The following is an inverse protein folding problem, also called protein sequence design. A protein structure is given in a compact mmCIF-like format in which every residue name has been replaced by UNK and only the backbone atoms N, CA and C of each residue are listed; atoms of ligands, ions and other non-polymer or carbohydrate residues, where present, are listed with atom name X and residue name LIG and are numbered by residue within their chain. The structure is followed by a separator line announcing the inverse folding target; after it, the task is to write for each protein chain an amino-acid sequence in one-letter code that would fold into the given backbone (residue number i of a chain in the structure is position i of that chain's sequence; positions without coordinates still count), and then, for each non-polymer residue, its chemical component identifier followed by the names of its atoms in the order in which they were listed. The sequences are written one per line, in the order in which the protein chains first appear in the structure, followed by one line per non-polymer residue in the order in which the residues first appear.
data_IF_285282555346
#
_entry.id   IF_285282555346
#
_cell.length_a   1.000
_cell.length_b   1.000
_cell.length_c   1.000
_cell.angle_alpha   90.00
_cell.angle_beta   90.00
_cell.angle_gamma   90.00
#
_symmetry.space_group_name_H-M   'P 1'
#
loop_
_entity.id
_entity.type
_entity.pdbx_description
1 polymer ?
#
# COMPACT_ATOMS: atom_id res chain seq x y z
N UNK A 1 18.78 -11.56 -3.24
CA UNK A 1 18.12 -11.45 -4.26
C UNK A 1 18.13 -9.92 -4.98
N UNK A 2 18.20 -10.17 -6.33
CA UNK A 2 18.16 -8.68 -6.93
C UNK A 2 16.86 -8.38 -7.18
N UNK A 3 16.52 -6.50 -7.73
CA UNK A 3 15.63 -6.34 -8.16
C UNK A 3 14.57 -6.81 -9.17
N UNK A 4 15.17 -7.25 -10.37
CA UNK A 4 14.77 -8.04 -11.57
C UNK A 4 13.97 -9.39 -10.31
N UNK A 5 14.96 -10.03 -10.30
CA UNK A 5 13.97 -11.50 -9.40
C UNK A 5 12.95 -11.24 -8.94
N UNK A 6 12.79 -10.09 -7.73
CA UNK A 6 11.69 -9.75 -7.19
C UNK A 6 10.65 -9.52 -8.23
N UNK A 7 10.89 -8.42 -8.83
CA UNK A 7 9.43 -8.49 -10.18
C UNK A 7 9.19 -9.91 -10.70
N UNK A 8 10.13 -10.67 -11.26
CA UNK A 8 9.71 -11.64 -11.85
C UNK A 8 8.79 -12.79 -10.40
N UNK A 9 9.00 -12.75 -9.37
CA UNK A 9 8.02 -12.98 -8.52
C UNK A 9 6.79 -12.62 -7.98
N UNK A 10 6.79 -11.23 -8.29
CA UNK A 10 5.37 -10.33 -7.55
C UNK A 10 4.74 -10.35 -8.81
N UNK A 11 5.14 -10.90 -10.42
CA UNK A 11 4.17 -10.83 -11.91
C UNK A 11 3.61 -12.64 -11.72
N UNK A 12 4.00 -13.45 -10.53
CA UNK A 12 2.97 -14.45 -10.20
C UNK A 12 2.18 -13.93 -9.54
N UNK A 13 2.04 -12.94 -8.80
CA UNK A 13 0.99 -12.40 -7.30
C UNK A 13 -0.42 -12.53 -8.56
N UNK A 14 -1.45 -13.12 -8.19
CA UNK A 14 -2.82 -13.37 -8.67
C UNK A 14 -3.74 -12.27 -8.64
N UNK A 15 -4.05 -11.24 -9.07
CA UNK A 15 -5.10 -10.15 -9.04
C UNK A 15 -6.32 -10.46 -8.49
N UNK A 16 -7.54 -9.61 -8.30
CA UNK A 16 -8.38 -10.10 -7.35
C UNK A 16 -9.40 -10.79 -8.17
N UNK A 17 -9.84 -11.68 -7.75
CA UNK A 17 -11.27 -12.69 -8.75
C UNK A 17 -12.34 -12.02 -9.85
N UNK A 18 -12.38 -10.75 -8.70
CA UNK A 18 -13.69 -10.04 -9.17
C UNK A 18 -13.83 -9.02 -8.73
N UNK A 19 -12.61 -7.87 -9.50
CA UNK A 19 -12.00 -6.25 -9.09
C UNK A 19 -13.24 -5.75 -9.37
N UNK A 20 -13.89 -4.90 -8.34
CA UNK A 20 -14.69 -3.89 -8.36
C UNK A 20 -13.63 -2.19 -8.59
N UNK A 21 -14.33 -1.63 -10.10
CA UNK A 21 -13.62 -0.15 -9.98
C UNK A 21 -14.20 0.47 -9.17
N UNK A 22 -15.48 -0.01 -8.48
CA UNK A 22 -15.66 0.96 -7.50
C UNK A 22 -15.04 1.24 -6.08
N UNK A 23 -14.45 -0.13 -5.99
CA UNK A 23 -13.81 -0.21 -4.68
C UNK A 23 -12.48 0.42 -5.13
N UNK A 24 -11.77 0.93 -6.74
CA UNK A 24 -10.38 1.16 -6.69
C UNK A 24 -9.75 0.17 -6.68
N UNK A 25 -10.12 -1.72 -6.68
CA UNK A 25 -9.73 -2.84 -6.41
C UNK A 25 -8.52 -2.71 -7.71
N UNK A 26 -7.55 -1.99 -8.05
CA UNK A 26 -6.65 -2.31 -8.79
C UNK A 26 -4.86 -2.67 -8.09
N UNK A 27 -4.58 -4.30 -8.73
CA UNK A 27 -3.61 -4.31 -8.45
C UNK A 27 -2.46 -3.70 -8.79
N UNK A 28 -1.19 -3.12 -7.64
CA UNK A 28 -0.38 -2.67 -7.67
C UNK A 28 0.70 -3.04 -9.08
N UNK A 29 0.96 -2.38 -9.97
CA UNK A 29 2.06 -3.35 -11.20
C UNK A 29 2.73 -4.06 -10.38
N UNK A 30 3.26 -4.81 -11.24
CA UNK A 30 4.76 -5.49 -10.31
C UNK A 30 5.61 -4.69 -10.72
N UNK A 31 6.19 -4.58 -11.99
CA UNK A 31 7.49 -3.61 -12.17
C UNK A 31 7.81 -2.43 -11.12
N UNK A 32 6.32 -1.72 -10.82
CA UNK A 32 6.45 -0.49 -9.98
C UNK A 32 6.71 -1.14 -8.18
N UNK A 33 5.67 -2.15 -7.91
CA UNK A 33 5.97 -2.63 -6.73
C UNK A 33 7.19 -2.98 -6.74
N UNK A 34 7.76 -4.27 -7.34
CA UNK A 34 9.00 -4.26 -7.16
C UNK A 34 9.87 -2.94 -7.32
N UNK A 35 10.22 -1.63 -7.96
CA UNK A 35 10.75 -0.79 -7.44
C UNK A 35 10.80 0.40 -6.27
N UNK A 36 9.64 0.55 -5.75
CA UNK A 36 9.38 1.02 -4.30
C UNK A 36 9.65 -0.54 -3.51
N UNK A 37 9.48 -1.71 -3.14
CA UNK A 37 10.02 -2.28 -2.50
C UNK A 37 11.94 -2.70 -2.45
N UNK A 38 11.97 -2.35 -3.84
CA UNK A 38 13.42 -2.63 -3.66
C UNK A 38 14.38 -0.68 -2.71
N UNK A 39 13.58 -0.07 -3.12
CA UNK A 39 13.62 1.30 -2.48
C UNK A 39 13.87 1.40 -1.05
N UNK A 40 12.82 1.03 -0.69
CA UNK A 40 12.69 0.57 0.80
C UNK A 40 13.20 -0.05 1.66
N UNK A 41 13.76 -1.14 0.87
CA UNK A 41 15.00 -2.39 1.56
C UNK A 41 16.18 -1.86 1.75
N UNK A 42 16.69 -0.66 0.09
CA UNK A 42 17.87 -0.05 -0.19
C UNK A 42 18.15 1.27 1.14
N UNK A 43 16.66 1.38 1.68
CA UNK A 43 16.65 2.88 3.06
C UNK A 43 16.65 1.77 4.19
N UNK A 44 16.59 0.56 3.98
CA UNK A 44 16.89 0.10 5.41
C UNK A 44 15.53 -0.14 6.01
N UNK A 45 14.25 0.31 5.35
CA UNK A 45 12.91 0.09 5.78
C UNK A 45 12.43 -1.46 6.11
N UNK A 46 12.61 -2.15 4.95
CA UNK A 46 12.60 -3.56 5.47
C UNK A 46 12.90 -4.45 6.07
N UNK A 47 14.33 -4.78 5.64
CA UNK A 47 14.70 -6.26 6.06
C UNK A 47 14.97 -6.12 7.51
N UNK A 48 14.22 -7.46 8.48
CA UNK A 48 14.32 -7.14 9.63
C UNK A 48 13.60 -6.39 10.33
N UNK A 49 12.69 -5.81 9.90
CA UNK A 49 11.46 -4.99 10.17
C UNK A 49 10.12 -5.85 10.32
N UNK A 50 9.45 -4.94 11.31
CA UNK A 50 7.68 -5.80 11.35
C UNK A 50 6.95 -4.73 10.15
N UNK A 51 6.46 -4.69 9.42
CA UNK A 51 5.66 -4.23 8.32
C UNK A 51 4.59 -4.29 8.14
N UNK A 52 3.85 -3.43 8.13
CA UNK A 52 2.46 -3.24 7.73
C UNK A 52 1.95 -2.83 6.32
N UNK A 53 1.38 -3.65 5.47
CA UNK A 53 0.31 -3.62 4.55
C UNK A 53 -1.10 -3.28 4.57
N UNK A 54 -1.21 -1.67 4.14
CA UNK A 54 -2.91 -1.45 4.78
C UNK A 54 -3.57 -1.25 3.35
N UNK A 55 -4.43 -2.15 3.43
CA UNK A 55 -5.22 -2.43 2.25
C UNK A 55 -4.97 -2.72 1.07
N UNK A 56 -4.52 -4.08 1.64
CA UNK A 56 -3.23 -4.99 1.28
C UNK A 56 -3.91 -5.73 -0.26
N UNK A 57 -5.14 -5.78 -0.30
CA UNK A 57 -5.81 -6.35 -1.35
C UNK A 57 -5.36 -7.91 -1.53
N UNK A 58 -4.38 -8.45 -2.65
CA UNK A 58 -4.61 -9.55 -2.95
C UNK A 58 -2.65 -9.52 -2.86
N UNK A 59 -1.78 -8.33 -1.83
CA UNK A 59 -0.88 -8.55 -0.80
C UNK A 59 0.61 -8.33 -1.26
N UNK A 60 0.15 -7.96 -2.99
CA UNK A 60 1.47 -7.63 -3.93
C UNK A 60 2.40 -7.02 -2.76
N UNK A 61 2.32 -5.74 -2.03
CA UNK A 61 3.28 -5.52 -1.15
C UNK A 61 4.16 -6.00 -0.19
N UNK A 62 3.08 -6.40 0.56
CA UNK A 62 3.39 -7.37 1.63
C UNK A 62 4.59 -8.59 1.38
N UNK A 63 3.89 -9.27 0.44
CA UNK A 63 4.82 -10.76 -0.36
C UNK A 63 5.66 -10.30 -0.31
N UNK A 64 5.92 -9.68 -1.22
CA UNK A 64 7.40 -8.35 -1.62
C UNK A 64 7.92 -7.72 -1.01
N UNK A 65 7.69 -7.58 0.55
CA UNK A 65 8.45 -7.12 1.89
C UNK A 65 8.86 -8.57 2.81
N UNK A 66 7.66 -9.75 2.58
CA UNK A 66 8.28 -10.51 3.19
C UNK A 66 9.75 -11.44 2.36
N UNK A 67 9.33 -11.17 1.24
CA UNK A 67 10.58 -11.81 -0.09
C UNK A 67 11.87 -11.15 -0.16
N UNK A 68 11.69 -9.74 0.41
CA UNK A 68 13.14 -8.94 0.80
C UNK A 68 13.67 -9.41 2.21
N UNK A 69 12.90 -9.88 3.18
CA UNK A 69 13.13 -10.19 4.57
C UNK A 69 12.55 -9.48 5.49
N UNK A 70 11.64 -8.56 5.28
CA UNK A 70 10.84 -8.49 6.72
C UNK A 70 10.84 -9.33 7.43
N UNK A 71 10.71 -9.36 8.62
CA UNK A 71 10.73 -9.81 9.86
C UNK A 71 9.24 -10.60 9.72
N UNK A 72 8.55 -9.66 10.38
CA UNK A 72 7.42 -10.10 10.18
C UNK A 72 6.37 -9.08 9.24
N UNK A 73 5.15 -9.33 8.55
CA UNK A 73 4.45 -8.93 8.05
C UNK A 73 2.77 -8.90 8.22
N UNK A 74 2.00 -8.25 8.80
CA UNK A 74 0.99 -8.02 8.84
C UNK A 74 0.18 -7.15 7.37
N UNK A 75 -0.85 -7.96 6.72
CA UNK A 75 -1.83 -7.53 5.86
C UNK A 75 -2.97 -7.68 5.99
N UNK A 76 -3.63 -5.82 5.98
CA UNK A 76 -5.33 -6.14 6.11
C UNK A 76 -5.69 -5.44 5.20
N UNK A 77 -7.06 -5.90 5.30
CA UNK A 77 -8.07 -5.70 4.16
C UNK A 77 -9.29 -6.15 4.69
N UNK A 78 -10.40 -5.12 4.17
CA UNK A 78 -11.76 -5.40 4.66
C UNK A 78 -12.52 -6.47 3.42
N UNK A 79 -11.65 -6.67 2.66
CA UNK A 79 -12.35 -7.76 1.55
C UNK A 79 -11.66 -9.26 1.26
N UNK A 80 -12.82 -9.86 2.54
CA UNK A 80 -12.10 -10.98 2.85
C UNK A 80 -11.72 -12.17 1.73
N UNK A 81 -12.43 -11.83 0.20
CA UNK A 81 -11.87 -12.30 -1.08
C UNK A 81 -10.60 -11.97 -0.88
N UNK A 82 -10.27 -11.34 -1.29
CA UNK A 82 -8.94 -10.62 -1.51
C UNK A 82 -7.95 -11.38 -0.42
N UNK A 83 -7.97 -11.26 0.66
CA UNK A 83 -7.24 -12.16 1.38
C UNK A 83 -6.84 -13.33 1.27
N UNK A 84 -8.32 -14.21 0.90
CA UNK A 84 -7.96 -15.27 0.69
C UNK A 84 -7.62 -15.68 -0.63
N UNK A 85 -7.20 -14.57 -1.35
CA UNK A 85 -6.20 -14.55 -2.38
C UNK A 85 -4.65 -14.58 -2.14
N UNK A 86 -4.57 -13.37 -1.44
CA UNK A 86 -3.54 -12.94 -0.84
C UNK A 86 -2.84 -14.39 -0.14
N UNK A 87 -3.51 -14.80 0.50
CA UNK A 87 -3.27 -16.37 1.15
C UNK A 87 -2.68 -17.30 0.47
N UNK A 88 -3.42 -17.46 -0.97
CA UNK A 88 -2.67 -18.23 -1.94
C UNK A 88 -2.00 -18.02 -2.63
N UNK A 89 -1.41 -16.47 -3.10
CA UNK A 89 -0.23 -15.58 -3.49
C UNK A 89 0.87 -16.01 -2.27
N UNK A 90 1.09 -15.69 -1.27
CA UNK A 90 1.77 -15.81 -0.34
C UNK A 90 2.38 -17.32 -0.52
N UNK A 91 1.66 -18.34 0.21
CA UNK A 91 2.16 -19.63 0.16
C UNK A 91 2.22 -20.58 -1.53
N UNK A 92 1.94 -19.46 -2.62
CA UNK A 92 2.73 -20.11 -3.56
C UNK A 92 3.77 -19.87 -4.34
N UNK A 93 4.42 -18.44 -3.21
CA UNK A 93 6.03 -17.63 -3.47
C UNK A 93 6.53 -18.26 -2.20
N UNK A 94 6.18 -19.28 -1.69
CA UNK A 94 7.03 -19.51 0.23
C UNK A 94 7.04 -18.52 0.99
N UNK A 95 6.20 -17.55 0.88
CA UNK A 95 5.90 -16.86 2.25
C UNK A 95 5.15 -16.97 3.11
N UNK A 96 4.99 -16.72 4.52
CA UNK A 96 4.71 -16.26 4.98
C UNK A 96 3.69 -14.76 5.21
N UNK A 97 2.11 -14.58 5.83
CA UNK A 97 1.88 -13.15 5.91
C UNK A 97 0.88 -13.64 7.38
N UNK A 98 0.87 -12.56 8.22
CA UNK A 98 -0.23 -12.70 9.32
C UNK A 98 -1.53 -11.56 8.02
N UNK A 99 -2.14 -12.52 7.97
CA UNK A 99 -3.67 -11.57 7.76
C UNK A 99 -4.66 -11.02 8.41
N UNK A 100 -5.30 -9.88 8.29
CA UNK A 100 -6.01 -9.43 9.20
C UNK A 100 -7.49 -8.85 8.01
N UNK A 101 -8.56 -9.14 8.65
CA UNK A 101 -9.92 -8.96 8.10
C UNK A 101 -10.13 -8.00 9.21
N UNK A 102 -9.87 -6.53 8.59
CA UNK A 102 -10.40 -5.23 9.65
C UNK A 102 -10.23 -4.24 8.73
N UNK A 103 -10.96 -3.08 9.39
CA UNK A 103 -10.76 -1.57 8.54
C UNK A 103 -9.84 -0.75 9.28
N UNK A 104 -9.23 -0.04 8.20
CA UNK A 104 -8.00 0.07 8.81
C UNK A 104 -7.69 1.40 9.64
N UNK A 105 -9.15 1.92 10.43
CA UNK A 105 -9.13 3.14 11.46
C UNK A 105 -8.60 1.94 12.59
N UNK A 106 -9.11 0.82 12.34
CA UNK A 106 -9.38 -0.58 13.89
C UNK A 106 -8.20 -1.21 13.72
N UNK A 107 -7.17 -0.68 12.87
CA UNK A 107 -5.60 -1.41 13.76
C UNK A 107 -4.81 -1.29 14.05
N UNK A 108 -4.76 -2.07 15.38
CA UNK A 108 -4.04 -1.41 16.68
C UNK A 108 -3.00 -1.32 16.82
N UNK A 109 -1.91 -1.73 16.10
CA UNK A 109 -0.45 -2.46 16.43
C UNK A 109 0.14 -1.51 16.08
N UNK A 110 1.70 -1.27 16.72
CA UNK A 110 3.07 -0.99 16.10
C UNK A 110 3.57 -1.33 15.11
N UNK A 111 4.31 -0.58 14.10
CA UNK A 111 5.52 -1.19 13.49
C UNK A 111 6.56 -0.43 13.37
N UNK A 112 7.31 -0.73 12.38
CA UNK A 112 8.76 -0.20 11.83
C UNK A 112 8.26 0.90 10.52
N UNK A 113 7.44 -0.17 9.62
CA UNK A 113 7.50 0.53 8.35
C UNK A 113 6.07 0.05 7.97
N UNK A 114 5.12 0.75 7.03
CA UNK A 114 3.66 0.90 6.48
C UNK A 114 4.20 1.12 4.89
N UNK A 115 3.59 0.06 4.38
CA UNK A 115 3.15 0.05 2.94
C UNK A 115 1.77 0.13 2.38
N UNK A 116 1.29 0.61 1.51
CA UNK A 116 0.51 1.24 1.09
C UNK A 116 0.14 1.86 -0.36
N UNK A 117 -1.10 1.04 -0.64
CA UNK A 117 -1.65 1.96 -2.01
C UNK A 117 -3.75 1.78 -2.11
N UNK A 118 -3.58 3.16 -1.27
CA UNK A 118 -5.07 3.41 -0.51
C UNK A 118 -5.75 3.16 -1.98
N UNK A 119 -7.15 3.26 -1.83
CA UNK A 119 -8.09 3.93 -2.94
C UNK A 119 -8.02 5.11 -2.89
N UNK A 120 -8.05 5.57 -4.68
CA UNK A 120 -8.07 7.06 -4.41
C UNK A 120 -9.06 8.17 -4.98
N UNK A 121 -10.02 7.46 -4.18
CA UNK A 121 -11.15 8.66 -3.49
C UNK A 121 -11.36 9.17 -4.96
N UNK A 122 -11.38 8.28 -6.32
CA UNK A 122 -11.93 8.40 -7.76
C UNK A 122 -13.51 9.09 -7.73
N UNK A 123 -14.53 8.88 -7.07
CA UNK A 123 -16.22 8.42 -7.08
C UNK A 123 -16.41 9.52 -5.78
N UNK A 124 -17.00 10.27 -6.57
CA UNK A 124 -17.86 11.24 -5.68
C UNK A 124 -18.68 11.15 -4.17
N UNK A 125 -18.78 9.79 -4.16
CA UNK A 125 -19.19 9.42 -2.56
C UNK A 125 -17.87 8.94 -1.84
N UNK A 126 -16.75 9.28 -2.01
CA UNK A 126 -15.77 8.62 -1.31
C UNK A 126 -14.77 9.73 -1.56
N UNK A 127 -14.80 10.84 -1.67
CA UNK A 127 -14.08 12.24 -1.53
C UNK A 127 -13.32 11.62 -0.11
N UNK A 128 -11.47 11.38 -0.26
CA UNK A 128 -11.16 11.52 1.01
C UNK A 128 -10.77 10.21 1.00
N UNK A 129 -11.64 8.71 0.51
CA UNK A 129 -10.88 7.47 1.00
C UNK A 129 -9.76 7.09 1.78
N UNK A 130 -8.66 7.94 1.29
CA UNK A 130 -6.94 7.68 1.06
C UNK A 130 -6.66 8.63 2.94
N UNK A 131 -7.33 9.25 3.33
CA UNK A 131 -7.41 10.18 4.72
C UNK A 131 -7.27 9.10 5.53
N UNK A 132 -8.27 8.11 6.33
CA UNK A 132 -7.99 7.20 6.95
C UNK A 132 -6.80 5.98 6.74
N UNK A 133 -6.42 6.05 5.51
CA UNK A 133 -5.27 5.52 6.04
C UNK A 133 -3.66 6.16 5.93
N UNK A 134 -4.13 7.40 5.64
CA UNK A 134 -2.92 8.31 5.72
C UNK A 134 -2.64 8.44 7.57
N UNK A 135 -3.84 8.31 7.77
CA UNK A 135 -3.89 8.64 9.41
C UNK A 135 -3.28 7.62 9.71
N UNK A 136 -4.40 6.42 9.67
CA UNK A 136 -3.71 4.98 10.15
C UNK A 136 -1.90 4.75 10.51
N UNK A 137 -1.83 5.00 8.77
CA UNK A 137 -0.05 4.82 8.44
C UNK A 137 0.79 5.55 9.52
N UNK A 138 0.52 7.02 9.77
CA UNK A 138 1.76 7.92 10.19
C UNK A 138 1.42 7.35 11.52
N UNK A 139 0.24 7.12 12.56
CA UNK A 139 0.09 6.55 14.17
C UNK A 139 0.75 5.17 13.75
N UNK A 140 0.46 4.32 13.05
CA UNK A 140 1.21 2.57 13.33
C UNK A 140 2.63 2.84 12.87
N UNK A 141 3.49 3.38 11.95
CA UNK A 141 4.76 3.54 11.73
C UNK A 141 5.21 4.73 11.60
N UNK A 142 6.35 4.83 12.13
CA UNK A 142 7.28 5.92 12.13
C UNK A 142 7.75 6.10 10.20
N UNK A 143 8.06 5.07 10.05
CA UNK A 143 7.91 5.01 8.28
C UNK A 143 6.79 4.88 7.69
N UNK A 144 6.27 5.56 6.56
CA UNK A 144 5.42 5.00 5.11
C UNK A 144 5.60 5.18 4.21
N UNK A 145 5.72 4.30 2.98
CA UNK A 145 4.87 4.53 2.04
C UNK A 145 3.80 4.50 1.22
N UNK A 146 3.49 5.07 0.46
CA UNK A 146 2.14 5.57 0.06
C UNK A 146 2.26 6.02 -1.50
N UNK A 147 0.77 5.35 -2.07
CA UNK A 147 0.65 5.63 -3.64
C UNK A 147 -0.43 6.79 -3.80
N UNK A 148 -0.30 8.23 -3.88
CA UNK A 148 -1.36 8.75 -4.52
C UNK A 148 -1.57 9.17 -5.56
N UNK A 149 -2.70 9.73 -6.25
CA UNK A 149 -2.90 10.07 -7.66
C UNK A 149 -1.93 11.64 -7.89
N UNK A 150 -1.12 11.74 -8.76
CA UNK A 150 -0.54 13.06 -9.02
C UNK A 150 -1.02 14.36 -8.75
N UNK A 151 -2.54 14.45 -9.07
CA UNK A 151 -3.33 15.60 -9.03
C UNK A 151 -3.71 15.84 -7.78
N UNK A 152 -3.62 14.61 -7.07
CA UNK A 152 -3.94 15.28 -5.61
C UNK A 152 -2.92 14.88 -4.26
N UNK A 153 -1.53 15.07 -4.60
CA UNK A 153 -0.41 15.22 -4.35
C UNK A 153 -0.41 16.45 -3.58
N UNK A 154 -0.66 18.15 -3.81
CA UNK A 154 -0.75 18.66 -3.06
C UNK A 154 -1.69 18.99 -1.99
N UNK A 155 -2.61 18.27 -1.82
CA UNK A 155 -3.38 17.95 -0.70
C UNK A 155 -3.14 17.00 0.26
N UNK A 156 -2.38 15.65 -0.14
CA UNK A 156 -1.34 14.98 0.78
C UNK A 156 -0.46 15.13 1.45
N UNK A 157 0.16 16.30 0.84
CA UNK A 157 1.04 16.85 1.34
C UNK A 157 1.51 18.11 2.67
N UNK A 158 0.42 18.67 2.43
CA UNK A 158 -0.45 19.39 3.64
C UNK A 158 -1.30 18.51 4.59
N UNK A 159 -1.73 17.27 4.29
CA UNK A 159 -2.14 16.54 5.44
C UNK A 159 -1.14 15.61 6.50
N UNK A 160 -0.50 15.31 5.31
CA UNK A 160 1.21 14.78 6.16
C UNK A 160 1.89 15.66 6.91
N UNK A 161 2.20 17.21 6.55
CA UNK A 161 2.29 18.38 7.71
C UNK A 161 1.63 18.37 8.64
N UNK A 162 0.34 18.52 8.66
CA UNK A 162 -0.57 18.21 9.61
C UNK A 162 -0.64 17.35 10.66
N UNK A 163 -0.67 15.92 10.37
CA UNK A 163 -0.46 14.77 10.76
C UNK A 163 1.36 14.66 11.10
N UNK A 164 2.38 15.77 11.20
CA UNK A 164 3.45 16.42 11.43
C UNK A 164 4.34 15.00 10.85
N UNK A 165 3.99 14.41 10.14
CA UNK A 165 5.10 14.10 8.96
C UNK A 165 5.89 14.48 8.03
N UNK A 166 6.84 14.36 7.68
CA UNK A 166 7.51 14.91 6.13
C UNK A 166 7.68 14.08 4.92
N UNK A 167 7.10 14.75 3.65
CA UNK A 167 7.62 13.75 2.78
C UNK A 167 9.38 13.89 2.19
N UNK A 168 10.28 13.11 2.80
CA UNK A 168 11.02 12.49 2.17
C UNK A 168 11.63 12.57 0.92
N UNK A 169 10.67 11.73 0.26
CA UNK A 169 10.84 11.27 -1.08
C UNK A 169 9.94 11.11 -2.00
N UNK A 170 10.16 11.35 -3.15
CA UNK A 170 9.02 11.46 -4.54
C UNK A 170 9.35 10.35 -5.37
N UNK A 171 8.45 9.42 -5.86
CA UNK A 171 8.54 8.97 -6.79
C UNK A 171 7.65 9.33 -8.11
N UNK A 172 7.50 9.38 -9.19
CA UNK A 172 6.44 9.60 -10.29
C UNK A 172 6.08 8.29 -11.39
N UNK A 173 5.29 7.83 -11.24
CA UNK A 173 4.98 6.26 -12.28
C UNK A 173 3.57 7.01 -12.90
N UNK A 174 3.05 6.15 -14.13
CA UNK A 174 2.45 5.35 -14.78
C UNK A 174 1.82 4.43 -14.56
N UNK A 175 0.22 4.38 -13.95
CA UNK A 175 0.00 2.93 -13.25
C UNK A 175 -0.92 2.77 -14.54
N UNK A 176 -0.77 1.63 -15.25
CA UNK A 176 -1.33 1.01 -16.78
C UNK A 176 -3.12 0.57 -15.89
N UNK A 177 -4.24 1.44 -16.28
CA UNK A 177 -5.61 1.22 -15.46
C UNK A 177 -6.38 0.29 -16.96
N UNK A 178 -6.32 -0.99 -16.31
CA UNK A 178 -7.56 -2.15 -17.56
C UNK A 178 -8.43 -1.51 -17.66
N UNK A 179 -9.36 -1.08 -18.98
CA UNK A 179 -10.20 -0.46 -19.70
C UNK A 179 -11.23 -1.87 -19.15
N UNK A 180 -12.50 -1.13 -17.88
CA UNK A 180 -13.50 -1.63 -17.45
C UNK A 180 -14.56 -2.14 -18.75
N UNK A 181 -14.61 -1.64 -19.76
CA UNK A 181 -15.96 -1.98 -20.80
C UNK A 181 -15.49 -3.28 -21.72
N UNK A 182 -16.35 -4.08 -21.84
CA UNK A 182 -16.59 -5.30 -22.56
C UNK A 182 -16.12 -5.56 -23.93
N UNK A 183 -15.88 -4.62 -24.64
CA UNK A 183 -16.50 -3.95 -26.23
C UNK A 183 -15.28 -3.51 -27.13
N UNK A 184 -13.61 -2.84 -26.17
CA UNK A 184 -12.95 -2.40 -26.94
C UNK A 184 -11.93 -3.10 -26.72
N UNK A 185 -11.06 -3.71 -27.85
CA UNK A 185 -9.70 -4.14 -27.85
C UNK A 185 -9.03 -2.41 -27.91
N UNK A 186 -8.82 -1.53 -27.50
CA UNK A 186 -7.41 -0.81 -27.63
C UNK A 186 -7.51 0.01 -26.54
N UNK A 187 -5.72 0.34 -25.99
CA UNK A 187 -5.20 1.46 -25.40
C UNK A 187 -5.40 1.02 -23.84
N UNK A 188 -4.21 0.91 -23.02
CA UNK A 188 -4.42 1.02 -21.93
C UNK A 188 -3.89 2.67 -21.38
N UNK A 189 -5.08 3.11 -20.43
CA UNK A 189 -5.20 4.70 -20.23
C UNK A 189 -4.13 4.20 -18.76
N UNK A 190 -2.95 5.01 -19.30
CA UNK A 190 -1.83 5.65 -17.87
C UNK A 190 -2.31 6.89 -17.23
N UNK A 191 -2.75 6.44 -15.77
CA UNK A 191 -3.08 7.13 -14.51
C UNK A 191 -1.64 8.00 -13.63
N UNK A 192 -0.93 8.78 -13.79
CA UNK A 192 -0.36 9.48 -13.13
C UNK A 192 -0.56 9.62 -11.88
N UNK A 193 0.56 8.33 -11.00
CA UNK A 193 0.36 8.20 -9.60
C UNK A 193 2.09 9.24 -9.39
N UNK A 194 2.19 9.10 -7.91
CA UNK A 194 3.16 9.34 -6.83
C UNK A 194 3.41 8.26 -5.92
N UNK A 195 4.73 8.06 -5.42
CA UNK A 195 4.98 7.63 -4.44
C UNK A 195 5.67 8.47 -3.52
N UNK A 196 5.26 8.27 -2.37
CA UNK A 196 5.77 9.15 -1.42
C UNK A 196 6.42 8.22 -0.28
N UNK A 197 7.67 8.57 0.08
CA UNK A 197 8.58 8.12 1.19
C UNK A 197 7.64 9.42 2.60
N UNK A 198 7.09 9.09 3.36
CA UNK A 198 6.72 9.83 4.60
C UNK A 198 7.97 9.02 5.73
N UNK A 199 8.43 10.12 6.11
CA UNK A 199 8.67 10.26 7.80
C UNK A 199 8.66 10.68 8.85
N UNK A 200 7.86 10.16 9.92
CA UNK A 200 7.32 11.02 11.16
C UNK A 200 8.73 11.12 12.32
N UNK A 201 8.84 12.16 13.11
CA UNK A 201 9.98 12.06 14.08
C UNK A 201 9.48 11.40 15.13
N UNK A 202 10.22 10.99 16.23
CA UNK A 202 9.63 10.03 17.55
C UNK A 202 8.46 11.02 17.97
N UNK A 203 7.49 10.57 18.08
CA UNK A 203 6.61 11.56 19.02
C UNK A 203 5.97 10.12 19.89
N UNK A 204 6.01 10.64 21.26
CA UNK A 204 5.76 9.34 22.31
C UNK A 204 4.33 9.06 22.10
N UNK A 205 3.97 7.83 22.07
CA UNK A 205 3.26 6.79 21.32
C UNK A 205 1.82 7.40 22.38
N UNK A 206 1.37 8.14 23.55
CA UNK A 206 0.72 8.62 24.25
C UNK A 206 -0.43 9.74 23.93
N UNK A 207 -0.44 10.02 22.52
CA UNK A 207 -0.96 11.48 22.13
C UNK A 207 -2.20 11.02 21.17
N UNK A 208 -2.52 9.68 20.74
CA UNK A 208 -3.54 9.33 20.13
C UNK A 208 -4.65 8.32 20.62
N UNK A 209 -5.46 9.14 21.60
CA UNK A 209 -6.81 8.98 22.22
C UNK A 209 -7.91 9.52 20.74
N UNK A 210 -8.44 8.75 20.41
CA UNK A 210 -9.65 9.27 19.55
C UNK A 210 -10.52 10.29 20.11
N UNK A 211 -10.46 11.27 19.84
CA UNK A 211 -11.54 12.57 20.24
C UNK A 211 -12.87 11.58 20.14
N UNK A 212 -14.04 11.55 21.23
CA UNK A 212 -15.05 11.72 21.30
C UNK A 212 -15.78 12.94 20.75
N UNK A 213 -16.45 12.54 19.42
CA UNK A 213 -17.37 13.41 18.75
C UNK A 213 -18.70 12.67 18.45
#
# INVERSE_FOLDING_TARGET
MKKQQLEILLQKVQGHPKPSADLEQYSTPANIAADVLWFAYAQGDIAGKKVVDLGCGTGILGIGAKLLGAEEVISLDVDEAALGVAMKNASALGVDLSLLTVDVKDFPEPADTVLMNPPFGAQKSDLHADVPFLERALATAPVTYTFHKAETEPFILRRVTELGGEATHRKAYGFPLPHSMPFHTEETKEVPVVMLRIARGARDASSIAPGKG
#
